data_IF_506558377910
#
_entry.id   IF_506558377910
#
_cell.length_a   1.000
_cell.length_b   1.000
_cell.length_c   1.000
_cell.angle_alpha   90.00
_cell.angle_beta   90.00
_cell.angle_gamma   90.00
#
_symmetry.space_group_name_H-M   'P 1'
#
loop_
_entity.id
_entity.type
_entity.pdbx_description
1 polymer ?
#
# COMPACT_ATOMS: atom_id res chain seq x y z
N UNK A 1 -0.75 19.56 9.37
CA UNK A 1 -1.61 20.29 9.05
C UNK A 1 -2.99 19.61 10.02
N UNK A 2 -3.32 20.13 10.81
CA UNK A 2 -4.26 19.10 11.36
C UNK A 2 -5.87 19.49 10.23
N UNK A 3 -6.58 18.75 9.40
CA UNK A 3 -7.45 19.09 8.70
C UNK A 3 -8.72 19.53 9.74
N UNK A 4 -9.58 20.52 9.49
CA UNK A 4 -10.70 21.05 10.27
C UNK A 4 -11.82 19.84 9.64
N UNK A 5 -11.99 19.14 10.81
CA UNK A 5 -12.82 17.50 10.35
C UNK A 5 -14.66 18.44 11.19
N UNK A 6 -14.37 19.50 11.63
CA UNK A 6 -15.94 20.04 12.11
C UNK A 6 -16.71 20.61 10.92
N UNK A 7 -15.86 21.09 10.29
CA UNK A 7 -16.85 21.74 8.92
C UNK A 7 -16.57 20.99 7.91
N UNK A 8 -17.41 19.57 6.95
CA UNK A 8 -17.09 18.92 6.01
C UNK A 8 -18.17 19.45 5.05
N UNK A 9 -17.99 19.22 3.82
CA UNK A 9 -19.59 19.49 2.67
C UNK A 9 -19.87 18.62 2.78
N UNK A 10 -20.93 17.53 3.90
CA UNK A 10 -21.24 16.43 3.62
C UNK A 10 -22.10 15.89 2.46
N UNK A 11 -23.30 17.00 2.13
CA UNK A 11 -24.02 16.77 1.24
C UNK A 11 -23.05 16.37 -0.12
N UNK A 12 -22.60 17.07 -0.34
CA UNK A 12 -21.85 16.76 -1.84
C UNK A 12 -20.83 15.63 -1.81
N UNK A 13 -20.03 15.17 -0.06
CA UNK A 13 -19.38 14.45 0.29
C UNK A 13 -19.99 12.44 0.01
N UNK A 14 -21.11 12.41 0.73
CA UNK A 14 -21.35 11.34 1.08
C UNK A 14 -22.09 10.85 -0.21
N UNK A 15 -22.80 10.96 -0.98
CA UNK A 15 -22.55 9.73 -2.50
C UNK A 15 -21.04 9.37 -2.96
N UNK A 16 -19.86 10.18 -3.17
CA UNK A 16 -19.05 9.72 -3.39
C UNK A 16 -18.34 8.75 -3.23
N UNK A 17 -18.44 9.41 -1.49
CA UNK A 17 -18.02 8.20 0.13
C UNK A 17 -18.54 6.75 -0.15
N UNK A 18 -19.45 6.66 -0.38
CA UNK A 18 -20.97 5.67 -0.59
C UNK A 18 -20.29 4.58 -1.61
N UNK A 19 -20.50 5.00 -2.84
CA UNK A 19 -19.78 4.73 -3.67
C UNK A 19 -18.07 4.00 -4.07
N UNK A 20 -17.31 5.04 -3.30
CA UNK A 20 -15.55 4.43 -2.75
C UNK A 20 -16.00 3.09 -1.80
N UNK A 21 -16.91 3.60 -1.28
CA UNK A 21 -16.85 2.01 -0.19
C UNK A 21 -17.47 0.75 -0.57
N UNK A 22 -18.60 0.68 -1.16
CA UNK A 22 -19.13 -0.38 -2.38
C UNK A 22 -18.51 -0.80 -3.16
N UNK A 23 -17.50 0.04 -3.85
CA UNK A 23 -16.69 -0.47 -4.52
C UNK A 23 -15.43 -1.38 -4.02
N UNK A 24 -14.84 -0.72 -3.03
CA UNK A 24 -13.79 -1.28 -2.25
C UNK A 24 -14.37 -2.46 -1.87
N UNK A 25 -15.21 -2.74 -0.91
CA UNK A 25 -16.16 -4.05 -0.62
C UNK A 25 -15.75 -4.72 -1.25
N UNK A 26 -16.39 -4.87 -2.72
CA UNK A 26 -17.05 -5.75 -3.59
C UNK A 26 -15.27 -6.07 -4.31
N UNK A 27 -14.16 -5.31 -4.18
CA UNK A 27 -13.34 -5.90 -4.22
C UNK A 27 -12.37 -6.15 -3.48
N UNK A 28 -12.56 -6.49 -2.28
CA UNK A 28 -12.22 -7.09 -1.31
C UNK A 28 -12.62 -8.76 -1.22
N UNK A 29 -13.89 -8.45 -1.51
CA UNK A 29 -14.90 -10.39 -1.88
C UNK A 29 -14.11 -10.53 -2.69
N UNK A 30 -14.45 -9.79 -4.08
CA UNK A 30 -13.43 -10.49 -5.38
C UNK A 30 -11.90 -11.37 -5.10
N UNK A 31 -11.04 -9.98 -4.23
CA UNK A 31 -9.71 -10.59 -4.40
C UNK A 31 -9.82 -12.12 -2.77
N UNK A 32 -11.05 -12.02 -1.76
CA UNK A 32 -11.20 -12.94 -0.98
C UNK A 32 -10.86 -14.24 -1.83
N UNK A 33 -12.07 -14.56 -2.81
CA UNK A 33 -12.08 -15.35 -3.36
C UNK A 33 -11.87 -15.64 -4.51
N UNK A 34 -10.24 -15.38 -4.79
CA UNK A 34 -10.15 -15.13 -6.15
C UNK A 34 -8.47 -16.39 -5.70
N UNK A 35 -8.13 -17.31 -7.11
CA UNK A 35 -7.68 -18.13 -6.78
C UNK A 35 -5.56 -17.17 -6.84
N UNK A 36 -5.76 -16.43 -7.29
CA UNK A 36 -4.46 -15.44 -7.37
C UNK A 36 -4.45 -14.23 -6.23
N UNK A 37 -4.96 -14.37 -5.48
CA UNK A 37 -5.26 -13.42 -4.02
C UNK A 37 -4.04 -12.90 -3.52
N UNK A 38 -3.35 -13.91 -3.10
CA UNK A 38 -2.08 -13.60 -2.12
C UNK A 38 -0.71 -13.39 -3.02
N UNK A 39 -1.11 -13.81 -4.44
CA UNK A 39 0.06 -12.99 -5.44
C UNK A 39 -0.59 -10.91 -5.54
N UNK A 40 -1.89 -10.74 -5.55
CA UNK A 40 -2.55 -9.56 -5.64
C UNK A 40 -1.80 -8.49 -4.48
N UNK A 41 -2.26 -9.75 -2.99
CA UNK A 41 -1.77 -8.67 -2.08
C UNK A 41 -0.53 -8.66 -1.76
N UNK A 42 0.31 -9.39 -2.35
CA UNK A 42 2.01 -9.22 -1.82
C UNK A 42 2.67 -8.33 -3.23
N UNK A 43 2.02 -8.26 -4.35
CA UNK A 43 2.22 -7.25 -5.20
C UNK A 43 2.23 -5.97 -4.87
N UNK A 44 0.72 -5.62 -4.66
CA UNK A 44 0.03 -4.48 -3.88
C UNK A 44 1.36 -3.86 -3.01
N UNK A 45 1.38 -4.82 -2.07
CA UNK A 45 2.15 -4.17 -1.07
C UNK A 45 4.09 -3.30 -1.52
N UNK A 46 4.65 -4.17 -2.18
CA UNK A 46 5.60 -3.80 -3.28
C UNK A 46 5.16 -2.20 -3.99
N UNK A 47 3.85 -2.32 -4.70
CA UNK A 47 3.47 -0.83 -5.30
C UNK A 47 3.23 0.04 -4.21
N UNK A 48 2.30 -0.32 -2.96
CA UNK A 48 2.28 0.85 -2.01
C UNK A 48 3.42 0.90 -1.26
N UNK A 49 4.52 0.16 -1.31
CA UNK A 49 5.82 0.93 -0.64
C UNK A 49 6.58 1.88 -1.89
N UNK A 50 6.77 1.68 -2.94
CA UNK A 50 6.99 2.46 -4.09
C UNK A 50 6.50 3.56 -4.15
N UNK A 51 5.06 3.96 -4.05
CA UNK A 51 4.53 4.63 -4.25
C UNK A 51 4.46 5.54 -2.84
N UNK A 52 5.27 4.96 -1.35
CA UNK A 52 5.09 6.06 -0.24
C UNK A 52 6.22 6.66 -0.77
N UNK A 53 7.43 5.87 -1.02
CA UNK A 53 8.89 6.85 -1.41
C UNK A 53 8.30 8.11 -2.60
N UNK A 54 7.11 7.49 -3.51
CA UNK A 54 7.29 8.80 -4.33
C UNK A 54 6.86 10.04 -4.00
N UNK A 55 5.66 9.78 -2.98
CA UNK A 55 4.71 11.07 -2.36
C UNK A 55 6.12 11.78 -1.45
N UNK A 56 7.31 11.37 -1.24
CA UNK A 56 7.95 11.99 -0.37
C UNK A 56 8.96 12.57 -2.18
N UNK A 57 8.97 12.35 -2.94
CA UNK A 57 10.43 13.08 -3.47
C UNK A 57 10.85 11.99 -4.27
N UNK A 58 11.16 10.62 -3.47
CA UNK A 58 12.03 9.94 -3.79
C UNK A 58 11.22 8.74 -4.79
N UNK A 59 12.41 8.24 -5.77
CA UNK A 59 12.31 7.23 -6.71
C UNK A 59 12.54 5.83 -6.77
N UNK A 60 11.97 4.88 -6.45
CA UNK A 60 12.77 3.76 -5.88
C UNK A 60 12.18 2.47 -6.93
N UNK A 61 12.71 1.53 -7.76
CA UNK A 61 12.70 0.67 -8.95
C UNK A 61 11.78 -0.61 -8.37
N UNK A 62 10.78 -0.65 -8.74
CA UNK A 62 10.43 -2.16 -7.90
C UNK A 62 10.72 -3.09 -8.12
N UNK A 63 11.26 -3.23 -9.46
CA UNK A 63 12.95 -4.48 -9.31
C UNK A 63 14.04 -4.50 -7.89
N UNK A 64 14.40 -3.40 -7.73
CA UNK A 64 15.21 -3.29 -6.85
C UNK A 64 14.75 -3.45 -5.67
N UNK A 65 13.38 -3.26 -5.31
CA UNK A 65 12.67 -3.65 -4.53
C UNK A 65 12.54 -4.32 -4.01
N UNK A 66 12.32 -5.80 -5.15
CA UNK A 66 11.86 -6.75 -4.93
C UNK A 66 12.91 -7.69 -5.04
N UNK A 67 14.07 -7.09 -5.28
CA UNK A 67 15.46 -8.00 -5.28
C UNK A 67 15.33 -7.90 -3.68
N UNK A 68 16.20 -7.01 -3.50
CA UNK A 68 16.62 -6.43 -1.79
C UNK A 68 15.39 -7.32 -0.94
N UNK A 69 13.86 -7.65 -0.97
CA UNK A 69 13.07 -7.95 -0.04
C UNK A 69 13.62 -9.53 -0.26
N UNK A 70 14.03 -10.21 -1.64
CA UNK A 70 14.72 -11.34 -1.81
C UNK A 70 15.71 -11.70 -1.22
N UNK A 71 17.06 -10.71 -0.88
CA UNK A 71 18.26 -10.69 -0.04
C UNK A 71 19.00 -11.34 -1.88
N UNK A 72 18.67 -10.93 -2.74
CA UNK A 72 19.50 -10.78 -4.32
C UNK A 72 19.78 -9.82 -4.80
N UNK A 73 20.20 -8.37 -4.04
CA UNK A 73 20.77 -7.71 -4.27
C UNK A 73 21.73 -7.49 -5.24
N UNK A 74 21.35 -7.32 -6.85
CA UNK A 74 22.61 -6.55 -7.69
C UNK A 74 23.49 -5.83 -7.39
N UNK A 75 23.33 -4.77 -6.73
CA UNK A 75 24.00 -3.69 -6.52
C UNK A 75 23.74 -2.97 -4.93
N UNK A 76 24.46 -2.06 -4.53
CA UNK A 76 24.87 -1.99 -3.19
C UNK A 76 23.49 -1.25 -2.78
N UNK A 77 22.36 -1.94 -1.85
CA UNK A 77 21.36 -0.98 -1.51
C UNK A 77 21.27 0.91 -1.51
N UNK A 78 20.65 1.26 -2.10
CA UNK A 78 20.43 2.86 -1.63
C UNK A 78 19.85 3.38 -0.25
N UNK A 79 19.62 4.66 0.10
CA UNK A 79 18.69 5.13 1.38
C UNK A 79 17.30 4.94 1.03
N UNK A 80 17.16 5.34 -0.16
CA UNK A 80 15.49 4.87 -0.47
C UNK A 80 14.97 4.03 -0.73
N UNK A 81 16.05 2.73 -1.06
CA UNK A 81 15.61 1.33 -0.97
C UNK A 81 15.28 0.36 0.51
N UNK A 82 16.39 1.29 1.06
CA UNK A 82 15.78 0.76 2.61
C UNK A 82 15.11 1.08 3.23
N UNK A 83 14.66 2.72 3.02
CA UNK A 83 13.46 3.35 3.24
C UNK A 83 12.17 2.56 2.65
N UNK A 84 12.01 2.35 1.06
CA UNK A 84 11.22 1.20 0.86
C UNK A 84 10.67 0.25 1.36
N UNK A 85 12.05 -0.45 1.62
CA UNK A 85 12.02 -2.04 2.18
C UNK A 85 10.82 -2.19 3.61
N UNK A 86 11.48 -0.97 4.79
CA UNK A 86 11.05 -0.32 5.82
C UNK A 86 9.15 -0.59 5.78
N UNK A 87 9.16 0.64 4.79
CA UNK A 87 7.41 0.44 4.36
C UNK A 87 6.95 -0.71 4.06
N UNK A 88 7.18 -1.69 2.74
CA UNK A 88 7.27 -3.05 2.66
C UNK A 88 6.94 -3.70 3.98
N UNK A 89 8.07 -3.80 5.27
CA UNK A 89 8.16 -4.48 5.97
C UNK A 89 6.41 -4.46 6.73
N UNK A 90 6.60 -3.04 7.12
CA UNK A 90 5.08 -2.67 7.95
C UNK A 90 4.12 -2.78 7.28
N UNK A 91 3.74 -2.93 6.02
CA UNK A 91 2.70 -3.19 5.43
C UNK A 91 2.32 -4.40 5.74
N UNK A 92 3.09 -5.67 5.88
CA UNK A 92 2.70 -6.74 5.69
C UNK A 92 2.59 -7.30 7.51
N UNK A 93 3.41 -6.27 8.32
CA UNK A 93 3.44 -6.69 9.71
C UNK A 93 2.05 -6.70 10.15
N UNK A 94 1.15 -4.88 9.54
CA UNK A 94 -0.36 -5.01 9.92
C UNK A 94 -1.24 -6.29 8.98
N UNK A 95 -0.96 -6.83 8.27
CA UNK A 95 -1.38 -7.72 7.46
C UNK A 95 -1.84 -8.84 8.61
N UNK A 96 -0.68 -9.01 9.11
CA UNK A 96 -0.32 -10.16 9.71
C UNK A 96 -0.81 -9.94 11.51
N UNK A 97 -1.10 -8.90 11.78
CA UNK A 97 -1.60 -8.58 13.28
C UNK A 97 -3.14 -8.98 13.09
N UNK A 98 -3.59 -10.03 14.21
CA UNK A 98 -4.93 -9.60 13.86
C UNK A 98 -5.73 -8.64 14.56
N UNK A 99 -6.49 -8.08 14.44
CA UNK A 99 -7.40 -7.17 14.85
C UNK A 99 -7.71 -7.05 16.64
N UNK A 100 -7.71 -6.28 17.17
CA UNK A 100 -7.93 -6.46 18.61
C UNK A 100 -8.95 -6.44 19.12
#
# INVERSE_FOLDING_TARGET
MAYDTANLPLPTLLGPLARAEDLLARLDERVHKSPVRDGFVERSHFADAAAALWLEGELVHTEDLVLHDAHMDIRTPSHELTRAHAVLRARRRILLHPPD
#
